data_IF_641967391025
#
_entry.id   IF_641967391025
#
_cell.length_a   1.000
_cell.length_b   1.000
_cell.length_c   1.000
_cell.angle_alpha   90.00
_cell.angle_beta   90.00
_cell.angle_gamma   90.00
#
_symmetry.space_group_name_H-M   'P 1'
#
loop_
_entity.id
_entity.type
_entity.pdbx_description
1 polymer ?
#
# COMPACT_ATOMS: atom_id res chain seq x y z
N UNK A 1 1.92 -7.14 6.91
CA UNK A 1 0.73 -6.59 7.82
C UNK A 1 -0.04 -5.79 6.30
N UNK A 2 -1.13 -5.71 6.19
CA UNK A 2 -2.29 -5.36 5.37
C UNK A 2 -2.57 -6.13 4.17
N UNK A 3 -3.19 -6.48 3.97
CA UNK A 3 -4.39 -7.17 3.12
C UNK A 3 -5.79 -6.17 2.82
N UNK A 4 -5.66 -5.53 1.63
CA UNK A 4 -6.80 -4.59 1.38
C UNK A 4 -7.74 -5.73 1.20
N UNK A 5 -8.98 -5.94 1.73
CA UNK A 5 -9.67 -7.11 1.40
C UNK A 5 -11.25 -6.24 1.26
N UNK A 6 -11.65 -5.96 -0.11
CA UNK A 6 -12.67 -5.86 -0.03
C UNK A 6 -13.85 -6.62 0.46
N UNK A 7 -14.54 -6.13 1.70
CA UNK A 7 -15.72 -7.16 2.06
C UNK A 7 -16.95 -5.85 2.58
N UNK A 8 -17.60 -6.34 1.86
CA UNK A 8 -19.12 -5.61 1.50
C UNK A 8 -19.35 -5.73 3.56
N UNK A 9 -18.97 -5.07 4.24
CA UNK A 9 -19.24 -5.05 5.53
C UNK A 9 -21.37 -5.05 5.68
N UNK A 10 -21.41 -6.59 5.69
CA UNK A 10 -23.21 -6.14 6.18
C UNK A 10 -23.09 -7.55 6.95
N UNK A 11 -23.21 -6.91 7.96
CA UNK A 11 -23.72 -8.13 9.46
C UNK A 11 -23.46 -9.70 9.16
N UNK A 12 -22.13 -9.53 9.70
CA UNK A 12 -21.21 -10.85 9.65
C UNK A 12 -22.04 -11.37 10.84
N UNK A 13 -22.77 -12.78 10.78
CA UNK A 13 -23.54 -13.54 11.58
C UNK A 13 -22.05 -14.35 12.01
N UNK A 14 -21.71 -14.23 13.08
CA UNK A 14 -20.20 -14.82 13.92
C UNK A 14 -19.45 -14.11 13.05
N UNK A 15 -18.09 -14.89 13.49
CA UNK A 15 -16.67 -14.49 12.85
C UNK A 15 -16.67 -14.76 11.09
N UNK A 16 -16.59 -13.83 10.53
CA UNK A 16 -15.80 -14.62 9.05
C UNK A 16 -14.66 -15.32 9.38
N UNK A 17 -14.77 -16.66 8.25
CA UNK A 17 -13.41 -17.10 7.80
C UNK A 17 -12.15 -16.63 7.70
N UNK A 18 -12.33 -15.67 7.28
CA UNK A 18 -10.86 -14.47 7.00
C UNK A 18 -10.36 -14.12 8.42
N UNK A 19 -10.76 -13.88 9.23
CA UNK A 19 -10.26 -14.18 10.63
C UNK A 19 -9.32 -14.82 11.11
N UNK A 20 -9.91 -16.03 10.52
CA UNK A 20 -9.25 -17.22 11.40
C UNK A 20 -7.41 -17.54 10.27
N UNK A 21 -8.50 -17.47 9.16
CA UNK A 21 -7.04 -17.56 8.16
C UNK A 21 -5.80 -16.51 8.27
N UNK A 22 -6.18 -15.30 8.48
CA UNK A 22 -5.17 -14.04 8.32
C UNK A 22 -4.01 -14.43 10.10
N UNK A 23 -5.26 -14.81 11.26
CA UNK A 23 -4.08 -14.76 12.29
C UNK A 23 -3.19 -16.23 12.41
N UNK A 24 -3.97 -17.35 11.60
CA UNK A 24 -3.14 -18.58 11.00
C UNK A 24 -1.88 -18.05 10.43
N UNK A 25 -1.96 -17.50 9.40
CA UNK A 25 -0.85 -16.45 8.38
C UNK A 25 0.07 -15.78 8.90
N UNK A 26 -0.18 -15.32 10.69
CA UNK A 26 0.99 -14.07 11.24
C UNK A 26 0.65 -13.01 10.95
N UNK A 27 -0.57 -12.60 10.70
CA UNK A 27 -1.05 -11.35 10.02
C UNK A 27 -1.79 -10.90 11.37
N UNK A 28 -0.75 -9.16 11.38
CA UNK A 28 -1.11 -8.76 12.73
C UNK A 28 -2.01 -7.51 12.42
N UNK A 29 -2.16 -7.27 11.51
CA UNK A 29 -3.67 -6.06 10.82
C UNK A 29 -4.40 -6.46 9.47
N UNK A 30 -5.45 -5.98 9.27
CA UNK A 30 -5.56 -6.19 7.98
C UNK A 30 -6.81 -4.90 7.90
N UNK A 31 -6.74 -3.90 6.79
CA UNK A 31 -7.16 -3.11 5.84
C UNK A 31 -8.52 -3.85 4.84
N UNK A 32 -9.99 -3.36 5.60
CA UNK A 32 -10.88 -3.54 5.27
C UNK A 32 -11.38 -2.82 3.95
N UNK A 33 -11.42 -3.13 2.78
CA UNK A 33 -11.91 -1.72 2.62
C UNK A 33 -13.31 -2.02 1.51
N UNK A 34 -14.50 -0.85 1.59
CA UNK A 34 -15.44 -0.88 1.41
C UNK A 34 -15.65 -0.62 0.23
N UNK A 35 -16.85 -0.60 -0.83
CA UNK A 35 -16.70 0.66 -1.81
C UNK A 35 -17.38 2.09 -1.98
N UNK A 36 -16.96 2.84 -1.72
CA UNK A 36 -17.55 4.08 -1.68
C UNK A 36 -17.75 4.87 -2.71
N UNK A 37 -18.71 5.33 -3.47
CA UNK A 37 -18.50 6.32 -4.61
C UNK A 37 -19.17 5.46 -6.10
N UNK A 38 -18.82 6.02 -7.32
CA UNK A 38 -19.24 6.07 -8.82
C UNK A 38 -18.50 4.40 -8.86
N UNK A 39 -19.45 3.97 -9.38
CA UNK A 39 -19.09 2.75 -10.21
C UNK A 39 -19.01 1.23 -9.41
N UNK A 40 -19.32 1.58 -8.27
CA UNK A 40 -19.61 -0.10 -7.23
C UNK A 40 -21.20 0.28 -6.73
N UNK A 41 -21.09 1.52 -6.08
CA UNK A 41 -22.64 1.70 -5.52
C UNK A 41 -22.50 3.62 -5.61
N UNK A 42 -23.50 4.08 -6.02
CA UNK A 42 -23.24 5.55 -5.32
C UNK A 42 -23.49 5.53 -4.38
N UNK A 43 -22.90 6.75 -4.09
CA UNK A 43 -22.81 7.16 -2.43
C UNK A 43 -24.36 7.26 -1.93
N UNK A 44 -24.88 6.78 -1.18
CA UNK A 44 -26.51 7.12 -0.73
C UNK A 44 -26.73 8.57 0.08
N UNK A 45 -25.56 9.49 -0.24
CA UNK A 45 -25.49 10.50 0.65
C UNK A 45 -25.90 9.92 2.62
N UNK A 46 -26.86 10.65 3.17
CA UNK A 46 -26.83 10.89 4.83
C UNK A 46 -27.03 8.90 4.71
N UNK A 47 -27.93 7.85 3.88
CA UNK A 47 -27.97 6.61 4.08
C UNK A 47 -26.57 6.22 4.46
N UNK A 48 -25.38 6.74 3.82
CA UNK A 48 -23.77 5.77 3.83
C UNK A 48 -23.34 5.88 5.37
N UNK A 49 -24.13 6.89 6.27
CA UNK A 49 -23.77 6.84 7.45
C UNK A 49 -23.97 5.32 8.54
N UNK A 50 -25.20 4.83 8.34
CA UNK A 50 -25.57 3.67 9.02
C UNK A 50 -24.79 2.63 8.74
N UNK A 51 -24.26 2.72 7.44
CA UNK A 51 -23.30 1.85 6.42
C UNK A 51 -21.93 1.32 7.07
N UNK A 52 -21.46 2.62 7.11
CA UNK A 52 -20.28 2.74 8.30
C UNK A 52 -20.17 3.14 9.47
N UNK A 53 -21.08 3.18 9.78
CA UNK A 53 -21.57 2.83 11.63
C UNK A 53 -21.31 0.91 11.34
N UNK A 54 -22.00 0.53 10.87
CA UNK A 54 -21.87 -1.16 10.69
C UNK A 54 -20.44 -1.62 10.31
N UNK A 55 -20.13 -0.89 9.53
CA UNK A 55 -18.48 -1.39 8.84
C UNK A 55 -17.57 -1.11 10.52
N UNK A 56 -17.50 0.17 11.26
CA UNK A 56 -16.52 0.48 11.75
C UNK A 56 -16.58 -0.72 13.71
N UNK A 57 -18.42 -0.63 13.50
CA UNK A 57 -18.53 -1.84 14.80
C UNK A 57 -17.91 -2.96 14.89
N UNK A 58 -18.01 -3.76 13.26
CA UNK A 58 -17.98 -4.60 12.87
C UNK A 58 -16.26 -4.68 12.88
N UNK A 59 -15.36 -3.99 12.34
CA UNK A 59 -13.76 -3.83 12.66
C UNK A 59 -13.29 -3.97 13.95
N UNK A 60 -14.06 -2.93 14.81
CA UNK A 60 -14.10 -3.34 16.25
C UNK A 60 -14.26 -4.92 16.60
N UNK A 61 -15.51 -5.06 16.59
CA UNK A 61 -15.67 -6.66 16.89
C UNK A 61 -14.47 -7.85 16.49
N UNK A 62 -14.16 -7.78 15.48
CA UNK A 62 -13.20 -8.75 14.88
C UNK A 62 -11.73 -8.69 15.00
N UNK A 63 -11.78 -7.57 15.88
CA UNK A 63 -10.33 -6.73 16.10
C UNK A 63 -10.06 -7.55 17.29
N UNK A 64 -9.23 -8.03 18.03
CA UNK A 64 -8.08 -8.63 19.20
C UNK A 64 -7.07 -8.15 19.42
N UNK A 65 -5.85 -8.80 20.43
CA UNK A 65 -4.63 -9.14 20.53
C UNK A 65 -3.92 -9.12 19.51
N UNK A 66 -4.43 -10.25 18.67
CA UNK A 66 -3.98 -10.98 17.48
C UNK A 66 -3.60 -10.51 16.28
N UNK A 67 -4.86 -9.73 15.89
CA UNK A 67 -5.42 -9.04 14.56
C UNK A 67 -5.96 -8.00 14.72
N UNK A 68 -5.46 -7.06 14.37
CA UNK A 68 -6.34 -5.48 14.18
C UNK A 68 -7.05 -5.11 12.83
N UNK A 69 -8.17 -4.95 12.66
CA UNK A 69 -8.96 -4.99 11.38
C UNK A 69 -9.58 -3.37 11.34
N UNK A 70 -8.66 -2.79 10.70
CA UNK A 70 -8.83 -1.94 10.08
C UNK A 70 -9.92 -1.11 8.93
N UNK A 71 -10.90 -0.12 9.13
CA UNK A 71 -12.39 0.03 8.13
C UNK A 71 -11.45 0.99 7.51
N UNK A 72 -11.55 0.92 6.02
CA UNK A 72 -11.31 1.76 4.93
C UNK A 72 -12.12 1.68 3.80
N UNK A 73 -11.64 2.30 2.68
CA UNK A 73 -12.70 2.36 1.71
C UNK A 73 -12.10 2.17 0.57
N UNK A 74 -12.29 1.41 -0.56
CA UNK A 74 -11.75 1.65 -2.34
C UNK A 74 -13.02 3.22 -2.93
N UNK A 75 -12.49 3.88 -3.28
CA UNK A 75 -13.46 5.24 -4.05
C UNK A 75 -13.10 4.73 -5.66
N UNK A 76 -13.86 5.95 -5.96
CA UNK A 76 -13.70 5.97 -7.40
C UNK A 76 -13.77 8.00 -7.95
N UNK A 77 -14.65 8.28 -7.18
CA UNK A 77 -14.51 9.84 -7.38
C UNK A 77 -13.44 10.88 -6.38
N UNK A 78 -13.77 11.98 -6.94
CA UNK A 78 -12.94 13.32 -6.32
C UNK A 78 -10.92 12.66 -6.92
N UNK A 79 -10.72 11.52 -6.19
CA UNK A 79 -9.20 11.72 -6.66
C UNK A 79 -9.02 10.55 -7.86
N UNK A 80 -10.20 9.73 -8.01
CA UNK A 80 -9.99 8.98 -9.33
C UNK A 80 -10.22 9.63 -10.64
N UNK A 81 -9.39 10.88 -10.92
CA UNK A 81 -9.89 11.72 -11.89
C UNK A 81 -10.28 10.39 -12.94
N UNK A 82 -10.88 10.89 -14.01
CA UNK A 82 -11.43 10.46 -14.84
C UNK A 82 -10.84 11.27 -16.41
N UNK A 83 -10.37 10.64 -17.16
CA UNK A 83 -9.40 10.97 -18.36
C UNK A 83 -10.99 10.78 -19.39
N UNK A 84 -10.74 11.90 -20.10
CA UNK A 84 -11.80 11.73 -21.63
C UNK A 84 -12.13 10.59 -22.19
N UNK A 85 -13.68 9.97 -22.01
CA UNK A 85 -13.59 8.75 -22.24
C UNK A 85 -13.42 7.62 -22.05
N UNK A 86 -12.74 7.65 -20.53
CA UNK A 86 -12.21 6.55 -19.99
C UNK A 86 -13.13 6.28 -18.09
N UNK A 87 -12.95 5.19 -17.94
CA UNK A 87 -13.35 5.34 -16.41
C UNK A 87 -12.33 5.54 -15.33
N UNK A 88 -12.82 6.18 -14.31
CA UNK A 88 -12.17 6.59 -13.09
C UNK A 88 -11.79 5.52 -12.77
N UNK A 89 -10.16 6.19 -12.04
CA UNK A 89 -9.53 4.83 -11.79
C UNK A 89 -9.95 4.77 -10.03
N UNK A 90 -9.47 3.45 -10.11
CA UNK A 90 -9.83 3.53 -7.96
C UNK A 90 -9.08 3.58 -7.72
N UNK A 91 -8.93 4.34 -6.43
CA UNK A 91 -7.81 4.72 -5.00
C UNK A 91 -8.66 4.53 -3.28
N UNK A 92 -7.77 4.09 -2.61
CA UNK A 92 -7.93 3.63 -1.47
C UNK A 92 -7.61 4.80 -0.25
N UNK A 93 -8.44 4.77 0.63
CA UNK A 93 -8.43 5.44 1.83
C UNK A 93 -8.37 4.58 3.42
N UNK A 94 -7.26 5.59 3.94
CA UNK A 94 -6.47 5.39 4.96
C UNK A 94 -7.05 6.11 5.64
N UNK A 95 -8.05 5.77 7.05
CA UNK A 95 -7.84 7.18 8.49
C UNK A 95 -7.29 6.61 9.82
N UNK A 96 -6.48 7.09 10.19
CA UNK A 96 -5.60 6.66 11.55
C UNK A 96 -6.74 6.49 12.61
N UNK A 97 -7.97 6.76 12.49
CA UNK A 97 -9.22 5.98 13.39
C UNK A 97 -10.58 6.39 12.48
N UNK A 98 -11.85 5.62 12.75
CA UNK A 98 -12.94 5.41 12.24
C UNK A 98 -13.25 7.38 11.98
N UNK A 99 -13.74 7.52 10.40
CA UNK A 99 -13.94 8.90 10.11
C UNK A 99 -15.35 8.48 9.47
N UNK A 100 -16.38 9.55 9.51
CA UNK A 100 -17.69 9.56 9.03
C UNK A 100 -17.83 10.91 8.07
N UNK A 101 -17.80 10.21 6.64
CA UNK A 101 -17.78 10.84 5.46
C UNK A 101 -19.23 10.42 4.38
N UNK A 102 -19.50 11.25 3.53
CA UNK A 102 -20.28 11.45 2.45
C UNK A 102 -19.93 12.21 1.44
N UNK A 103 -20.44 11.40 0.15
CA UNK A 103 -20.26 12.62 -1.36
C UNK A 103 -21.71 13.47 -1.49
N UNK A 104 -21.85 14.18 -0.53
CA UNK A 104 -23.31 15.07 -0.56
C UNK A 104 -22.91 16.46 0.22
N UNK A 105 -22.50 17.21 -0.56
CA UNK A 105 -22.46 18.62 0.08
C UNK A 105 -22.87 19.60 -1.33
N UNK A 106 -23.77 20.31 -0.46
CA UNK A 106 -24.76 21.15 -1.39
C UNK A 106 -24.42 22.73 -1.03
N UNK A 107 -24.28 23.53 -1.70
CA UNK A 107 -23.65 24.75 -2.53
C UNK A 107 -23.82 25.97 -0.75
N UNK A 108 -23.20 26.31 -0.56
CA UNK A 108 -23.19 26.51 1.34
C UNK A 108 -23.43 25.82 2.38
N UNK A 109 -23.41 24.66 1.94
CA UNK A 109 -23.02 23.34 3.53
C UNK A 109 -21.84 23.71 3.52
N UNK A 110 -21.43 23.78 5.11
CA UNK A 110 -20.34 23.53 5.51
C UNK A 110 -19.27 22.41 5.36
N UNK A 111 -18.27 21.89 5.23
CA UNK A 111 -17.19 20.71 4.72
C UNK A 111 -17.73 19.71 6.21
N UNK A 112 -17.40 20.39 7.42
CA UNK A 112 -17.90 19.74 8.81
C UNK A 112 -19.11 20.17 9.51
N UNK A 113 -19.56 19.02 9.52
CA UNK A 113 -21.02 19.18 10.58
C UNK A 113 -21.54 18.16 11.74
N UNK A 114 -21.78 18.95 12.82
CA UNK A 114 -22.12 17.85 13.90
C UNK A 114 -23.19 17.01 13.88
N UNK A 115 -22.79 15.66 13.70
CA UNK A 115 -24.46 15.03 13.61
C UNK A 115 -24.79 14.43 15.08
N UNK A 116 -25.88 15.03 15.70
CA UNK A 116 -26.69 14.14 17.12
C UNK A 116 -25.92 12.51 17.42
N UNK A 117 -25.84 11.47 16.20
CA UNK A 117 -25.73 10.38 16.15
C UNK A 117 -24.21 9.92 15.90
N UNK A 118 -23.80 10.42 15.02
CA UNK A 118 -22.42 10.09 14.34
C UNK A 118 -21.45 10.65 14.89
N UNK A 119 -21.35 12.31 15.13
CA UNK A 119 -20.65 13.16 15.48
C UNK A 119 -20.43 13.86 14.50
N UNK A 120 -18.27 14.30 14.49
CA UNK A 120 -18.38 14.39 13.33
C UNK A 120 -18.38 14.25 11.97
N UNK A 121 -19.45 14.59 11.31
CA UNK A 121 -19.20 13.64 9.84
C UNK A 121 -18.72 15.09 8.53
N UNK A 122 -18.18 14.46 7.62
CA UNK A 122 -17.65 15.28 6.38
C UNK A 122 -18.70 14.90 5.09
N UNK A 123 -19.07 16.15 4.44
CA UNK A 123 -19.57 16.56 3.29
C UNK A 123 -18.39 16.69 2.42
N UNK A 124 -18.63 16.07 1.69
CA UNK A 124 -17.49 16.04 0.44
C UNK A 124 -18.09 16.01 -0.92
N UNK A 125 -18.15 17.20 -1.27
CA UNK A 125 -18.58 17.83 -2.75
C UNK A 125 -17.68 17.61 -3.66
N UNK A 126 -16.03 17.74 -3.71
CA UNK A 126 -15.26 18.35 -4.53
C UNK A 126 -13.83 17.31 -4.29
N UNK A 127 -12.76 17.30 -5.36
CA UNK A 127 -11.59 17.10 -5.33
C UNK A 127 -10.97 17.96 -3.78
N UNK A 128 -10.97 19.12 -3.71
CA UNK A 128 -10.49 19.84 -2.88
C UNK A 128 -11.31 19.71 -1.70
N UNK A 129 -12.45 19.07 -1.39
CA UNK A 129 -13.17 18.93 -0.01
C UNK A 129 -12.24 17.38 0.36
N UNK A 130 -11.82 16.62 -0.53
CA UNK A 130 -11.54 15.47 -0.20
C UNK A 130 -10.30 15.43 0.11
N UNK A 131 -9.56 16.14 -0.94
CA UNK A 131 -7.93 17.06 0.18
C UNK A 131 -7.73 17.37 1.33
N UNK A 132 -9.08 18.59 1.70
CA UNK A 132 -8.81 19.08 2.92
C UNK A 132 -9.29 17.61 4.13
N UNK A 133 -10.48 16.86 3.65
CA UNK A 133 -10.70 15.85 4.27
C UNK A 133 -9.47 15.06 4.71
N UNK A 134 -8.52 14.50 3.80
CA UNK A 134 -7.29 13.54 4.04
C UNK A 134 -6.29 14.01 4.79
N UNK A 135 -6.00 15.71 4.83
CA UNK A 135 -5.38 16.69 5.39
C UNK A 135 -5.76 16.74 6.82
N UNK A 136 -6.74 16.99 7.41
CA UNK A 136 -7.81 17.13 8.75
C UNK A 136 -7.26 16.31 9.43
N UNK A 137 -7.83 14.71 9.03
CA UNK A 137 -7.90 13.85 9.64
C UNK A 137 -6.62 12.48 9.48
N UNK A 138 -5.44 13.33 9.36
CA UNK A 138 -4.31 13.14 8.90
C UNK A 138 -3.91 10.98 8.01
N UNK A 139 -4.75 11.28 6.95
CA UNK A 139 -5.23 9.98 6.38
C UNK A 139 -4.51 9.37 5.29
N UNK A 140 -4.21 8.85 4.95
CA UNK A 140 -3.37 8.28 3.39
C UNK A 140 -4.68 7.86 1.88
N UNK A 141 -3.92 8.32 1.24
CA UNK A 141 -4.67 7.57 -0.32
C UNK A 141 -4.10 7.26 -1.68
N UNK A 142 -3.88 6.27 -1.91
CA UNK A 142 -3.65 5.44 -3.09
C UNK A 142 -4.08 4.85 -4.14
N UNK A 143 -3.42 4.62 -5.26
CA UNK A 143 -3.87 4.13 -6.27
C UNK A 143 -4.09 2.56 -6.32
N UNK A 144 -5.57 2.06 -6.03
CA UNK A 144 -5.68 1.03 -6.19
C UNK A 144 -5.41 0.25 -7.46
N UNK A 145 -4.64 -0.63 -7.66
CA UNK A 145 -4.95 -2.04 -8.95
C UNK A 145 -4.07 -1.27 -9.47
N UNK A 146 -3.18 -0.36 -9.76
CA UNK A 146 -2.64 0.45 -10.90
C UNK A 146 -2.06 -0.48 -11.96
N UNK A 147 -2.31 0.27 -13.15
CA UNK A 147 -2.09 0.02 -14.69
C UNK A 147 -3.25 -1.23 -14.94
N UNK A 148 -3.80 -1.54 -14.50
CA UNK A 148 -5.01 -2.59 -14.87
C UNK A 148 -6.40 -1.92 -14.30
N UNK A 149 -7.23 -2.58 -14.72
CA UNK A 149 -8.49 -3.14 -14.60
C UNK A 149 -9.16 -1.30 -14.56
N UNK A 150 -10.11 -0.87 -13.69
CA UNK A 150 -10.46 0.48 -14.11
C UNK A 150 -9.36 1.41 -13.65
N UNK A 151 -8.33 1.11 -13.10
CA UNK A 151 -7.59 2.00 -12.98
C UNK A 151 -6.10 1.73 -13.96
N UNK A 152 -6.33 1.34 -15.18
CA UNK A 152 -5.83 1.34 -16.02
C UNK A 152 -4.48 2.35 -16.72
N UNK A 153 -5.26 3.46 -16.30
CA UNK A 153 -4.45 4.75 -16.56
C UNK A 153 -3.75 5.78 -15.46
N UNK A 154 -4.04 5.20 -14.29
CA UNK A 154 -3.43 5.51 -13.02
C UNK A 154 -2.23 4.97 -12.34
N UNK A 155 -1.38 5.74 -11.91
CA UNK A 155 -1.60 7.53 -11.29
C UNK A 155 -0.34 8.20 -12.33
N UNK A 156 -0.74 7.64 -13.45
CA UNK A 156 0.24 8.48 -14.88
C UNK A 156 -0.23 9.28 -15.19
N UNK A 157 -2.07 9.79 -15.48
CA UNK A 157 -2.56 10.75 -16.32
C UNK A 157 -2.88 11.98 -14.67
N UNK A 158 -2.63 11.33 -13.39
CA UNK A 158 -2.39 12.54 -12.53
C UNK A 158 -1.37 13.10 -11.76
N UNK A 159 -0.35 12.63 -12.02
CA UNK A 159 1.01 12.35 -11.50
C UNK A 159 1.19 14.15 -11.25
N UNK A 160 1.10 14.78 -12.23
CA UNK A 160 1.19 16.33 -11.80
C UNK A 160 0.19 16.93 -10.78
N UNK A 161 -1.53 16.41 -10.57
CA UNK A 161 -2.02 17.07 -9.65
C UNK A 161 -1.51 17.50 -8.32
N UNK A 162 -2.22 18.23 -7.69
CA UNK A 162 -1.82 18.92 -6.34
C UNK A 162 -2.09 17.74 -5.40
N UNK A 163 -2.78 16.85 -5.32
CA UNK A 163 -2.99 15.65 -4.33
C UNK A 163 -2.19 14.77 -4.83
N UNK A 164 -1.52 14.25 -5.92
CA UNK A 164 -0.51 13.31 -5.92
C UNK A 164 0.74 13.68 -5.17
N UNK A 165 1.02 14.85 -5.64
CA UNK A 165 2.29 15.61 -5.00
C UNK A 165 2.18 15.79 -3.30
N UNK A 166 1.05 15.73 -2.59
CA UNK A 166 0.78 15.89 -1.10
C UNK A 166 1.68 14.77 -0.85
N UNK A 167 1.44 14.74 1.13
CA UNK A 167 2.38 13.81 1.75
C UNK A 167 1.12 12.72 2.10
N UNK A 168 -0.51 13.20 2.03
CA UNK A 168 -1.01 12.00 2.46
C UNK A 168 -1.69 11.11 0.75
N UNK A 169 -0.57 11.26 -0.22
CA UNK A 169 -0.85 10.33 -1.10
C UNK A 169 0.41 9.38 -1.31
N UNK A 170 0.23 8.63 -0.65
CA UNK A 170 1.19 7.20 -0.74
C UNK A 170 2.05 7.01 -2.03
N UNK A 171 1.33 6.66 -2.90
CA UNK A 171 1.79 5.97 -4.34
C UNK A 171 0.73 5.13 -4.89
N UNK A 172 0.94 3.98 -5.38
CA UNK A 172 0.30 3.43 -5.93
C UNK A 172 0.36 1.65 -5.20
N UNK A 173 -0.62 0.89 -5.47
CA UNK A 173 -0.55 -0.78 -4.30
C UNK A 173 0.19 -1.45 -5.47
N UNK A 174 0.76 -2.27 -4.97
CA UNK A 174 1.49 -3.35 -5.46
C UNK A 174 0.12 -4.82 -5.54
N UNK A 175 -0.11 -4.63 -6.58
CA UNK A 175 -1.05 -5.71 -6.58
C UNK A 175 -0.37 -7.19 -7.81
N UNK A 176 -0.51 -8.24 -7.41
CA UNK A 176 0.36 -9.52 -8.26
C UNK A 176 -0.49 -9.80 -9.16
N UNK A 177 -1.85 -9.88 -9.09
CA UNK A 177 -2.57 -10.69 -9.83
C UNK A 177 -3.67 -9.43 -11.08
N UNK A 178 -3.74 -9.84 -12.17
CA UNK A 178 -3.60 -11.30 -13.00
C UNK A 178 -1.98 -11.59 -12.99
N UNK A 179 -1.36 -12.88 -12.57
CA UNK A 179 -0.32 -12.82 -13.07
C UNK A 179 0.11 -13.50 -14.30
N UNK A 180 1.44 -12.73 -14.51
CA UNK A 180 2.37 -12.70 -15.58
C UNK A 180 3.91 -14.11 -15.44
N UNK A 181 3.25 -15.50 -15.74
CA UNK A 181 4.10 -16.37 -15.18
C UNK A 181 5.61 -16.50 -16.40
N UNK A 182 5.51 -15.71 -17.43
CA UNK A 182 6.51 -15.40 -18.10
C UNK A 182 7.65 -14.61 -17.91
N UNK A 183 7.22 -13.69 -17.10
CA UNK A 183 8.10 -12.66 -15.96
C UNK A 183 8.50 -13.23 -15.03
N UNK A 184 10.11 -12.96 -14.61
CA UNK A 184 10.60 -13.53 -13.56
C UNK A 184 10.72 -12.84 -12.70
N UNK A 185 9.16 -12.25 -12.14
CA UNK A 185 8.57 -11.38 -11.31
C UNK A 185 7.56 -11.29 -10.90
N UNK A 186 6.68 -11.60 -10.12
CA UNK A 186 5.19 -11.13 -9.87
C UNK A 186 4.88 -9.85 -9.88
N UNK A 187 3.74 -9.40 -10.39
CA UNK A 187 3.55 -7.77 -10.61
C UNK A 187 4.24 -7.12 -11.34
N UNK A 188 5.48 -7.18 -11.96
CA UNK A 188 6.03 -6.58 -12.40
C UNK A 188 6.14 -5.03 -13.16
N UNK A 189 4.66 -5.05 -13.86
CA UNK A 189 4.30 -3.51 -14.38
C UNK A 189 3.99 -2.64 -13.41
N UNK A 190 3.79 -2.78 -11.97
CA UNK A 190 3.75 -2.19 -10.64
C UNK A 190 5.22 -2.03 -10.05
N UNK A 191 6.54 -2.67 -9.97
CA UNK A 191 7.44 -2.64 -9.99
C UNK A 191 7.94 -1.82 -10.83
N UNK A 192 7.97 -0.99 -12.06
CA UNK A 192 8.13 -0.85 -13.39
C UNK A 192 7.67 0.93 -13.01
N UNK A 193 6.48 0.94 -12.32
CA UNK A 193 5.68 1.85 -11.68
C UNK A 193 6.22 2.74 -10.53
N UNK A 194 6.52 1.89 -9.70
CA UNK A 194 7.39 2.14 -8.32
C UNK A 194 8.76 2.66 -8.88
N UNK A 195 9.43 2.38 -9.94
CA UNK A 195 10.57 2.99 -10.78
C UNK A 195 10.38 4.55 -11.11
N UNK A 196 9.52 4.22 -11.95
CA UNK A 196 8.79 5.44 -12.25
C UNK A 196 8.52 6.61 -11.56
N UNK A 197 7.67 6.23 -10.33
CA UNK A 197 7.05 7.23 -9.45
C UNK A 197 8.29 7.99 -8.58
N UNK A 198 8.90 7.31 -8.38
CA UNK A 198 10.15 7.40 -7.50
C UNK A 198 11.50 8.77 -8.64
N UNK A 199 11.08 8.16 -10.27
CA UNK A 199 11.95 9.46 -10.97
C UNK A 199 10.76 10.69 -10.81
N UNK A 200 9.57 10.57 -10.89
CA UNK A 200 8.98 11.95 -10.64
C UNK A 200 9.18 12.82 -9.71
N UNK A 201 9.66 12.49 -8.91
CA UNK A 201 10.49 13.55 -7.77
C UNK A 201 9.64 13.59 -6.66
N UNK A 202 8.20 13.89 -6.69
CA UNK A 202 7.61 13.62 -5.35
C UNK A 202 7.85 12.24 -4.55
N UNK A 203 8.35 11.86 -3.33
CA UNK A 203 8.69 10.59 -2.68
C UNK A 203 7.43 9.97 -2.44
N UNK A 204 7.33 8.90 -3.43
CA UNK A 204 5.88 7.96 -3.21
C UNK A 204 6.49 6.62 -2.89
N UNK A 205 5.38 5.57 -2.25
CA UNK A 205 5.60 4.49 -1.49
C UNK A 205 4.28 3.31 -2.45
N UNK A 206 5.19 2.13 -2.43
CA UNK A 206 4.34 0.76 -3.06
C UNK A 206 3.96 0.04 -2.20
N UNK A 207 2.78 0.24 -0.99
CA UNK A 207 1.81 -0.72 -0.41
C UNK A 207 1.77 -2.14 -1.22
N UNK A 208 1.50 -3.48 -0.80
CA UNK A 208 0.68 -4.76 -1.14
C UNK A 208 -0.61 -4.45 -0.84
N UNK A 209 -1.18 -4.91 -1.92
CA UNK A 209 -2.47 -5.22 -1.52
C UNK A 209 -2.96 -6.15 -2.74
N UNK A 210 -4.19 -6.71 -2.32
CA UNK A 210 -4.67 -8.09 -2.63
C UNK A 210 -5.93 -8.05 -3.86
N UNK A 211 -6.62 -6.93 -3.18
CA UNK A 211 -8.37 -6.63 -3.76
C UNK A 211 -9.23 -8.10 -3.70
N UNK A 212 -8.84 -8.95 -2.93
CA UNK A 212 -10.00 -9.74 -2.67
C UNK A 212 -11.75 -9.83 -2.64
N UNK A 213 -12.35 -10.43 -2.84
CA UNK A 213 -13.93 -10.67 -2.24
C UNK A 213 -14.38 -11.71 -1.40
N UNK A 214 -13.35 -13.13 -1.84
CA UNK A 214 -13.59 -14.17 -1.09
C UNK A 214 -12.08 -15.29 -0.79
N UNK A 215 -11.98 -15.73 0.59
CA UNK A 215 -11.16 -16.41 0.67
C UNK A 215 -11.57 -18.21 0.27
N UNK A 216 -10.89 -18.11 -1.08
CA UNK A 216 -11.08 -19.59 -1.74
C UNK A 216 -9.97 -19.70 -2.67
N UNK A 217 -10.45 -21.30 -3.41
CA UNK A 217 -10.12 -21.00 -4.59
C UNK A 217 -10.38 -21.01 -6.08
N UNK A 218 -11.57 -19.97 -5.81
CA UNK A 218 -12.04 -19.29 -7.06
C UNK A 218 -11.35 -17.52 -6.95
N UNK A 219 -10.64 -17.52 -6.22
CA UNK A 219 -10.76 -16.19 -5.76
C UNK A 219 -8.90 -15.52 -5.87
N UNK A 220 -8.31 -14.29 -6.19
CA UNK A 220 -7.32 -14.15 -6.17
C UNK A 220 -5.98 -14.07 -4.52
N UNK A 221 -6.70 -14.07 -3.63
CA UNK A 221 -6.36 -14.84 -2.71
C UNK A 221 -5.33 -16.26 -2.60
N UNK A 222 -5.97 -17.46 -2.79
CA UNK A 222 -5.57 -18.53 -3.19
C UNK A 222 -4.37 -18.67 -3.92
N UNK A 223 -2.65 -18.77 -2.88
CA UNK A 223 -1.76 -18.83 -3.34
C UNK A 223 -1.06 -17.29 -3.45
N UNK A 224 -1.51 -16.21 -3.49
CA UNK A 224 -0.57 -14.96 -3.94
C UNK A 224 -1.12 -13.97 -2.82
N UNK A 225 -0.64 -13.70 -1.35
CA UNK A 225 -0.69 -12.82 -0.88
C UNK A 225 0.14 -11.43 -0.80
N UNK A 226 -0.42 -10.27 -1.34
CA UNK A 226 0.77 -9.16 -0.86
C UNK A 226 1.06 -8.89 0.70
N UNK A 227 1.67 -9.00 1.08
CA UNK A 227 2.02 -8.71 2.54
C UNK A 227 2.59 -7.36 2.67
N UNK A 228 2.44 -6.41 3.86
CA UNK A 228 3.46 -5.60 3.84
C UNK A 228 4.15 -5.78 5.72
N UNK A 229 5.37 -6.06 5.95
CA UNK A 229 6.08 -6.07 7.04
C UNK A 229 6.37 -4.34 7.12
N UNK A 230 5.16 -3.82 8.14
CA UNK A 230 6.29 -2.60 8.74
C UNK A 230 6.69 -2.41 10.05
N UNK A 231 7.98 -1.62 10.37
CA UNK A 231 8.71 -1.47 11.28
C UNK A 231 7.65 -0.82 12.27
N UNK A 232 7.16 -1.38 13.25
CA UNK A 232 6.23 -0.64 14.49
C UNK A 232 7.46 -1.41 15.91
N UNK A 233 7.35 -0.64 16.84
CA UNK A 233 7.12 -1.09 17.57
C UNK A 233 6.51 -1.88 18.58
N UNK A 234 4.86 -1.46 18.11
CA UNK A 234 4.26 -2.84 18.31
C UNK A 234 2.58 -2.75 17.36
N UNK A 235 2.18 -3.88 17.64
CA UNK A 235 0.58 -3.85 17.06
C UNK A 235 -0.21 -2.84 17.50
N UNK A 236 -1.10 -1.69 17.13
CA UNK A 236 -2.24 -0.80 17.83
C UNK A 236 -2.87 -1.67 18.30
N UNK A 237 -4.13 -1.33 18.96
CA UNK A 237 -5.17 -1.45 19.69
C UNK A 237 -6.46 -0.86 18.85
N UNK A 238 -7.63 -1.31 18.61
CA UNK A 238 -8.31 -0.66 17.66
C UNK A 238 -9.11 0.76 18.59
N UNK A 239 -8.98 0.49 20.09
CA UNK A 239 -9.13 1.72 21.29
C UNK A 239 -8.18 2.94 21.23
N UNK A 240 -7.16 2.50 20.74
CA UNK A 240 -5.88 3.66 20.55
C UNK A 240 -5.57 4.36 19.12
N UNK A 241 -6.60 3.81 18.50
CA UNK A 241 -6.56 3.97 16.81
C UNK A 241 -5.22 3.22 16.35
N UNK A 242 -4.89 3.90 14.96
CA UNK A 242 -3.62 2.67 14.36
C UNK A 242 -2.87 3.81 13.61
N UNK A 243 -2.48 5.23 14.54
CA UNK A 243 -1.93 6.75 13.43
C UNK A 243 -0.57 6.10 12.85
N UNK A 244 -0.16 4.68 14.20
CA UNK A 244 1.42 4.17 13.98
C UNK A 244 1.66 3.52 12.36
N UNK A 245 0.48 2.96 12.22
CA UNK A 245 0.25 2.31 11.15
C UNK A 245 0.61 3.24 9.81
N UNK A 246 -0.36 4.24 9.82
CA UNK A 246 -0.01 5.04 8.88
C UNK A 246 1.04 6.13 9.01
N UNK A 247 1.80 6.14 9.48
CA UNK A 247 3.04 7.37 9.98
C UNK A 247 4.02 6.03 8.98
N UNK A 248 4.08 4.63 9.58
CA UNK A 248 5.03 3.88 8.91
C UNK A 248 5.11 3.61 7.38
N UNK A 249 3.64 3.75 7.23
CA UNK A 249 3.26 3.68 5.46
C UNK A 249 4.06 5.15 4.86
N UNK A 250 3.53 6.49 5.68
CA UNK A 250 3.99 7.84 5.44
C UNK A 250 5.48 7.47 4.94
N UNK A 251 6.57 7.09 6.04
CA UNK A 251 7.92 7.35 6.05
C UNK A 251 8.36 6.29 5.63
N UNK A 252 7.92 5.22 4.63
CA UNK A 252 7.69 4.31 3.96
C UNK A 252 9.14 3.70 4.72
N UNK A 253 8.46 3.13 5.57
CA UNK A 253 9.35 2.35 7.12
C UNK A 253 8.50 0.56 6.74
N UNK A 254 8.95 0.09 5.71
CA UNK A 254 8.23 -1.28 5.27
C UNK A 254 9.13 -1.73 4.25
N UNK A 255 8.92 -3.21 3.80
CA UNK A 255 9.16 -4.21 2.62
C UNK A 255 8.10 -5.12 2.48
N UNK A 256 7.78 -5.15 0.98
CA UNK A 256 6.35 -6.12 0.78
C UNK A 256 6.88 -7.60 0.35
N UNK A 257 6.09 -7.96 0.17
CA UNK A 257 6.72 -9.71 -0.10
C UNK A 257 5.38 -10.52 -0.57
N UNK A 258 5.44 -11.30 -0.78
CA UNK A 258 4.61 -12.54 -1.20
C UNK A 258 4.21 -13.66 -0.54
N UNK A 259 5.00 -13.69 0.66
CA UNK A 259 5.26 -14.51 1.68
C UNK A 259 6.89 -15.10 1.99
N UNK A 260 6.98 -15.37 0.83
CA UNK A 260 8.19 -16.70 0.51
C UNK A 260 9.49 -15.94 0.67
N UNK A 261 9.82 -15.13 0.35
CA UNK A 261 10.61 -14.07 0.90
C UNK A 261 10.75 -13.00 1.87
N UNK A 262 11.37 -12.78 2.57
CA UNK A 262 11.57 -11.84 4.08
C UNK A 262 12.74 -10.67 3.81
N UNK A 263 12.99 -9.82 4.06
CA UNK A 263 14.01 -8.87 3.65
C UNK A 263 14.20 -7.87 5.12
N UNK A 264 14.61 -8.81 6.36
CA UNK A 264 14.26 -8.50 7.53
C UNK A 264 14.81 -7.20 8.28
N UNK A 265 16.07 -7.20 7.14
CA UNK A 265 17.23 -5.38 7.17
C UNK A 265 17.41 -5.41 5.60
N UNK A 266 17.68 -4.39 5.61
CA UNK A 266 18.20 -3.57 4.28
C UNK A 266 18.39 -1.95 5.18
N UNK A 267 19.41 -1.56 4.23
CA UNK A 267 19.96 -0.66 4.94
C UNK A 267 21.28 -0.34 3.58
N UNK A 268 21.50 1.28 3.63
CA UNK A 268 21.99 2.12 2.40
C UNK A 268 23.11 2.91 3.22
N UNK A 269 24.61 2.98 3.65
CA UNK A 269 25.19 3.80 4.41
C UNK A 269 24.21 3.95 5.61
N UNK A 270 23.93 2.68 6.63
CA UNK A 270 23.69 2.60 7.81
C UNK A 270 21.77 3.49 7.68
N UNK A 271 21.34 3.65 6.45
CA UNK A 271 19.64 4.23 6.50
C UNK A 271 18.89 3.29 5.85
N UNK A 272 17.92 3.47 6.14
CA UNK A 272 16.64 1.96 5.79
C UNK A 272 15.62 3.14 4.87
N UNK A 273 14.90 1.86 4.29
CA UNK A 273 13.85 2.42 3.45
C UNK A 273 12.82 3.75 4.19
N UNK A 274 13.29 4.96 3.19
CA UNK A 274 12.26 6.11 3.24
C UNK A 274 13.18 7.07 3.64
N UNK A 275 14.03 6.96 4.58
CA UNK A 275 14.77 7.38 4.82
C UNK A 275 16.16 8.46 3.55
N UNK A 276 16.86 9.29 4.39
CA UNK A 276 17.50 10.11 3.03
C UNK A 276 19.16 9.56 3.47
N UNK A 277 20.04 9.59 3.09
CA UNK A 277 21.09 8.98 2.57
C UNK A 277 21.88 10.17 1.87
N UNK A 278 23.00 11.43 2.77
CA UNK A 278 23.71 12.24 1.97
C UNK A 278 25.03 11.37 1.46
N UNK A 279 25.37 11.90 0.23
CA UNK A 279 26.44 11.04 -0.34
C UNK A 279 27.73 11.64 -0.56
N UNK A 280 28.43 11.68 1.03
CA UNK A 280 29.55 11.90 0.81
C UNK A 280 30.88 11.23 0.58
N UNK A 281 31.87 11.89 -0.31
CA UNK A 281 32.67 11.38 -0.50
C UNK A 281 32.99 10.39 -1.77
N UNK A 282 33.71 9.89 -1.81
CA UNK A 282 33.93 8.95 -3.20
C UNK A 282 34.01 7.66 -3.08
N UNK A 283 34.41 6.96 -1.87
CA UNK A 283 33.64 5.88 -1.53
C UNK A 283 32.08 5.28 -1.73
N UNK A 284 32.12 4.12 -2.44
CA UNK A 284 30.51 4.18 -2.60
C UNK A 284 29.69 3.54 -0.86
N UNK A 285 28.33 4.05 -0.90
CA UNK A 285 28.16 3.08 0.09
C UNK A 285 27.88 1.95 0.67
N UNK A 286 28.16 1.34 1.90
CA UNK A 286 28.11 -0.30 1.81
C UNK A 286 25.99 -0.64 2.01
N UNK A 287 25.36 -1.53 0.91
CA UNK A 287 24.25 -1.75 0.90
C UNK A 287 24.50 -2.98 1.70
N UNK A 288 23.85 -3.34 3.06
CA UNK A 288 23.38 -3.99 3.67
C UNK A 288 22.10 -4.95 3.40
N UNK A 289 21.62 -6.02 3.04
CA UNK A 289 20.41 -6.77 2.83
C UNK A 289 20.37 -8.19 3.02
N UNK A 290 19.74 -8.58 4.29
CA UNK A 290 19.48 -9.44 4.77
C UNK A 290 18.16 -9.85 4.34
N UNK A 291 18.84 -11.77 3.87
CA UNK A 291 17.43 -12.42 3.03
C UNK A 291 16.89 -13.49 4.01
N UNK A 292 15.57 -14.04 4.13
CA UNK A 292 15.38 -15.09 4.70
C UNK A 292 13.81 -15.79 3.34
N UNK A 293 14.06 -17.37 3.09
CA UNK A 293 13.37 -17.72 1.83
C UNK A 293 12.98 -19.05 1.84
N UNK A 294 12.24 -19.23 1.40
CA UNK A 294 11.73 -20.41 1.54
C UNK A 294 12.09 -21.98 0.35
N UNK A 295 11.66 -21.26 -1.01
CA UNK A 295 12.32 -21.63 -2.62
C UNK A 295 13.48 -21.13 -2.63
N UNK A 296 13.93 -22.14 -3.40
CA UNK A 296 15.43 -21.40 -3.77
C UNK A 296 15.30 -20.05 -4.53
N UNK A 297 16.52 -18.85 -4.28
CA UNK A 297 16.38 -17.94 -4.94
C UNK A 297 16.94 -17.93 -6.09
N UNK A 298 16.18 -16.70 -7.34
CA UNK A 298 16.97 -16.73 -8.60
C UNK A 298 17.79 -15.65 -8.39
N UNK A 299 17.30 -14.49 -7.83
CA UNK A 299 17.97 -13.36 -8.23
C UNK A 299 18.05 -12.06 -7.05
N UNK A 300 18.45 -11.67 -6.82
CA UNK A 300 18.46 -10.05 -5.77
C UNK A 300 18.95 -9.41 -7.17
N UNK A 301 18.11 -8.44 -7.04
CA UNK A 301 18.64 -6.21 -7.90
C UNK A 301 18.66 -5.35 -7.16
N UNK A 302 19.92 -4.80 -7.22
CA UNK A 302 19.39 -3.55 -6.75
C UNK A 302 19.18 -2.67 -7.79
N UNK A 303 18.65 -1.47 -7.48
CA UNK A 303 18.06 -1.03 -8.59
C UNK A 303 17.81 0.68 -8.10
N UNK A 304 18.34 1.67 -9.16
CA UNK A 304 18.38 2.95 -8.74
C UNK A 304 18.26 3.93 -9.85
N UNK A 305 17.66 4.96 -9.51
CA UNK A 305 17.17 6.10 -10.55
C UNK A 305 18.19 7.59 -9.59
N UNK A 306 18.32 8.30 -11.60
CA UNK A 306 18.44 9.85 -11.08
C UNK A 306 17.96 11.18 -11.33
N UNK A 307 16.21 10.48 -11.62
CA UNK A 307 15.44 11.31 -11.89
C UNK A 307 14.50 11.17 -13.14
N UNK A 308 15.70 10.42 -14.26
CA UNK A 308 15.39 10.10 -15.38
C UNK A 308 15.52 8.57 -16.27
N UNK A 309 16.60 7.86 -15.53
CA UNK A 309 16.51 7.06 -16.00
C UNK A 309 16.71 5.70 -14.75
N UNK A 310 16.60 4.52 -14.51
CA UNK A 310 16.58 3.35 -14.08
C UNK A 310 17.80 2.76 -14.00
N UNK A 311 18.49 2.02 -13.36
CA UNK A 311 19.45 1.05 -13.57
C UNK A 311 19.63 0.25 -12.60
N UNK A 312 19.84 -1.35 -12.71
CA UNK A 312 19.48 -2.23 -12.08
C UNK A 312 20.80 -2.88 -12.42
N UNK A 313 21.34 -3.81 -11.31
CA UNK A 313 22.60 -4.37 -10.78
C UNK A 313 21.96 -5.69 -10.05
N UNK A 314 22.25 -6.93 -11.13
CA UNK A 314 21.28 -8.25 -10.64
C UNK A 314 22.56 -9.07 -9.94
N UNK A 315 22.21 -9.51 -8.70
CA UNK A 315 22.89 -10.62 -8.26
C UNK A 315 22.72 -11.92 -8.46
N UNK A 316 23.13 -12.93 -9.24
CA UNK A 316 22.22 -14.19 -8.78
C UNK A 316 22.97 -14.87 -7.55
N UNK A 317 21.66 -15.38 -8.00
CA UNK A 317 21.51 -16.37 -6.13
C UNK A 317 21.20 -17.93 -6.40
N UNK A 318 21.48 -18.68 -7.50
CA UNK A 318 21.12 -19.99 -7.81
C UNK A 318 21.95 -21.17 -7.41
N UNK A 319 22.61 -20.10 -6.47
CA UNK A 319 23.56 -21.31 -5.67
C UNK A 319 23.00 -21.54 -4.19
N UNK A 320 21.51 -20.87 -3.72
CA UNK A 320 20.56 -20.99 -2.62
C UNK A 320 19.96 -22.29 -2.71
N UNK A 321 19.65 -23.59 -1.89
CA UNK A 321 19.06 -24.45 -1.41
C UNK A 321 17.30 -23.73 -1.45
N UNK A 322 16.59 -24.34 -0.74
CA UNK A 322 15.16 -24.69 -0.48
C UNK A 322 15.71 -23.92 1.60
N UNK A 323 14.59 -23.11 2.00
CA UNK A 323 14.86 -23.10 3.28
C UNK A 323 16.14 -22.39 3.76
N UNK A 324 16.65 -21.10 3.76
CA UNK A 324 17.72 -20.44 3.68
C UNK A 324 17.83 -19.26 4.66
N UNK A 325 18.98 -18.23 5.00
CA UNK A 325 18.85 -16.99 5.11
C UNK A 325 20.79 -17.04 4.57
N UNK A 326 20.06 -15.52 4.27
CA UNK A 326 21.94 -14.91 3.52
C UNK A 326 21.68 -13.14 4.10
N UNK A 327 23.03 -12.77 4.74
CA UNK A 327 23.65 -11.47 4.37
C UNK A 327 24.27 -11.11 3.19
N UNK A 328 23.78 -9.88 2.34
CA UNK A 328 24.77 -9.26 1.25
C UNK A 328 25.39 -7.89 1.50
N UNK A 329 26.40 -8.03 1.48
CA UNK A 329 27.42 -6.45 2.00
C UNK A 329 27.94 -6.29 0.09
N UNK A 330 26.99 -5.06 -0.52
CA UNK A 330 27.27 -4.66 -2.18
C UNK A 330 28.05 -3.55 -1.50
N UNK A 331 28.64 -2.81 -2.76
CA UNK A 331 28.56 -1.50 -2.71
C UNK A 331 28.22 -1.28 -4.34
N UNK A 332 27.41 -1.04 -4.50
CA UNK A 332 26.64 -0.61 -5.54
C UNK A 332 26.81 1.16 -6.28
N UNK A 333 26.63 1.71 -7.31
CA UNK A 333 27.43 2.99 -7.81
C UNK A 333 26.49 3.11 -7.54
N UNK A 334 26.18 4.05 -6.45
CA UNK A 334 25.08 5.64 -6.49
C UNK A 334 25.56 7.02 -6.75
N UNK A 335 26.26 7.24 -7.36
CA UNK A 335 27.13 8.76 -7.03
C UNK A 335 26.19 8.98 -8.60
N UNK A 336 25.15 10.29 -8.29
CA UNK A 336 23.88 10.86 -9.26
C UNK A 336 23.21 10.33 -9.25
N UNK A 337 22.85 9.32 -8.63
CA UNK A 337 21.47 8.54 -8.19
C UNK A 337 20.98 9.46 -7.30
N UNK A 338 19.55 9.50 -6.98
CA UNK A 338 18.29 9.80 -5.91
C UNK A 338 17.49 8.99 -5.09
N UNK A 339 17.72 7.84 -5.67
CA UNK A 339 17.00 6.85 -4.58
C UNK A 339 17.84 5.40 -4.96
N UNK A 340 17.38 4.63 -4.34
CA UNK A 340 17.60 3.18 -4.04
C UNK A 340 17.03 2.23 -3.16
N UNK A 341 16.21 1.03 -3.80
CA UNK A 341 15.98 -0.04 -3.23
C UNK A 341 16.29 -1.38 -4.06
N UNK A 342 15.99 -2.54 -3.45
CA UNK A 342 16.10 -3.81 -4.03
C UNK A 342 15.21 -4.30 -3.48
N UNK A 343 15.13 -5.17 -4.34
CA UNK A 343 14.10 -6.65 -4.96
C UNK A 343 14.87 -8.17 -4.67
N UNK A 344 14.07 -8.68 -4.27
CA UNK A 344 14.33 -10.43 -4.13
C UNK A 344 13.79 -11.35 -4.62
N UNK A 345 13.79 -12.45 -5.62
CA UNK A 345 12.78 -12.99 -6.13
C UNK A 345 13.46 -14.52 -6.28
N UNK A 346 12.64 -15.91 -6.27
CA UNK A 346 12.99 -17.01 -6.15
C UNK A 346 12.56 -17.69 -7.33
N UNK A 347 12.76 -18.78 -7.60
CA UNK A 347 12.62 -19.83 -8.63
C UNK A 347 11.19 -19.91 -9.28
N UNK A 348 10.09 -19.56 -8.47
CA UNK A 348 8.86 -19.71 -8.30
C UNK A 348 7.91 -18.32 -8.92
N UNK A 349 8.78 -17.21 -9.03
CA UNK A 349 8.80 -15.98 -9.59
C UNK A 349 8.04 -15.28 -8.06
N UNK A 350 7.81 -15.55 -6.58
CA UNK A 350 7.61 -14.86 -5.72
C UNK A 350 8.63 -14.34 -5.31
N UNK A 351 8.21 -13.07 -4.11
CA UNK A 351 9.53 -12.05 -3.84
C UNK A 351 8.75 -11.24 -2.66
N UNK A 352 10.61 -10.04 -2.64
CA UNK A 352 9.95 -9.33 -1.93
C UNK A 352 10.77 -7.98 -2.65
N UNK A 353 10.31 -7.08 -1.99
CA UNK A 353 10.72 -5.60 -2.09
C UNK A 353 10.94 -4.41 -1.45
N UNK A 354 11.61 -3.49 -1.32
CA UNK A 354 12.11 -2.96 -0.17
C UNK A 354 11.30 -1.35 -0.77
N UNK A 355 11.29 0.03 0.26
CA UNK A 355 10.93 1.14 -0.37
C UNK A 355 12.27 1.71 -0.58
N UNK A 356 12.43 2.74 -1.42
CA UNK A 356 13.56 3.62 -1.85
C UNK A 356 13.85 4.26 -0.26
N UNK A 357 15.61 4.14 -0.44
CA UNK A 357 16.54 5.00 0.26
C UNK A 357 16.58 6.10 -1.04
N UNK A 358 16.47 7.50 -0.09
CA UNK A 358 16.57 8.29 -1.22
C UNK A 358 17.91 9.16 -0.93
N UNK A 359 18.56 9.18 -1.45
CA UNK A 359 20.01 10.09 -2.13
C UNK A 359 19.93 11.50 -2.80
N UNK A 360 21.41 12.36 -1.70
CA UNK A 360 21.20 13.54 -1.67
C UNK A 360 22.84 14.16 -1.71
#
# INVERSE_FOLDING_TARGET
>A
MAVAVTAMARDFKGTPEFVDVFKKMGVNAVHLADFHGDGHQSDPGPRRLPELEALFKECRRLSDRDLLVIPGEECSDFLGIRAEGKQPGHWMSLFPKSVYWIQQRREGQPLVEDDPKYGTVYRVGSQADMMELLKREKGLAWSAHPRIKASVWTPDIFKNEEFYKADYWLGAAWKTMPADLSRPKLGERVLDLMDDMANWGPRKYVPGEVDVFKIDHTHELYGHMNVNYLRLDRVPRIEDGWQPILDALRAGKFFVTTGEVLLPEFTVGGKQSGETLKLDGDEPPVLRLTMEWTFPLRFAEVISGDGKQVYRERVPLSDTGPFGKRTLELRPKLRGRKWVRVEVWDIATDGAFTQPVWLE
#
